data_IF_804611445666
#
_entry.id   IF_804611445666
#
_cell.length_a   1.000
_cell.length_b   1.000
_cell.length_c   1.000
_cell.angle_alpha   90.00
_cell.angle_beta   90.00
_cell.angle_gamma   90.00
#
_symmetry.space_group_name_H-M   'P 1'
#
loop_
_entity.id
_entity.type
_entity.pdbx_description
1 polymer ?
#
# COMPACT_ATOMS: atom_id res chain seq x y z
N UNK A 1 -64.78 -39.35 39.62
CA UNK A 1 -65.10 -38.77 38.39
C UNK A 1 -64.01 -37.86 38.17
N UNK A 2 -62.91 -38.52 36.72
CA UNK A 2 -61.75 -37.43 36.40
C UNK A 2 -61.53 -36.31 36.92
N UNK A 3 -59.86 -36.01 37.04
CA UNK A 3 -59.02 -36.21 35.68
C UNK A 3 -57.52 -35.26 36.66
N UNK A 4 -56.64 -35.41 37.20
CA UNK A 4 -55.44 -36.14 36.14
C UNK A 4 -54.95 -34.93 35.09
N UNK A 5 -53.31 -35.10 34.97
CA UNK A 5 -52.46 -34.21 34.03
C UNK A 5 -52.67 -32.94 33.31
N UNK A 6 -51.41 -32.30 34.04
CA UNK A 6 -50.50 -32.08 32.62
C UNK A 6 -50.61 -32.00 31.31
N UNK A 7 -50.46 -31.07 30.44
CA UNK A 7 -49.08 -30.14 30.71
C UNK A 7 -49.08 -28.80 30.23
N UNK A 8 -48.09 -28.02 29.96
CA UNK A 8 -47.52 -27.12 29.33
C UNK A 8 -47.69 -26.97 27.73
N UNK A 9 -48.17 -26.30 26.98
CA UNK A 9 -48.27 -25.16 25.69
C UNK A 9 -47.38 -23.87 26.01
N UNK A 10 -46.21 -23.41 25.90
CA UNK A 10 -45.61 -22.51 24.71
C UNK A 10 -46.18 -21.41 24.14
N UNK A 11 -45.61 -20.36 24.30
CA UNK A 11 -44.90 -19.49 23.25
C UNK A 11 -44.29 -18.49 23.80
N UNK A 12 -43.28 -18.03 24.32
CA UNK A 12 -42.15 -17.28 23.25
C UNK A 12 -42.16 -15.86 23.52
N UNK A 13 -40.90 -15.25 23.85
CA UNK A 13 -40.18 -13.53 23.11
C UNK A 13 -40.11 -13.23 24.43
N UNK A 14 -39.32 -11.76 24.80
CA UNK A 14 -38.46 -11.76 24.43
C UNK A 14 -37.29 -11.34 25.95
N UNK A 15 -36.44 -11.65 26.37
CA UNK A 15 -35.90 -11.29 26.85
C UNK A 15 -34.40 -10.24 26.37
N UNK A 16 -34.40 -9.11 26.39
CA UNK A 16 -33.34 -8.05 26.06
C UNK A 16 -32.35 -8.13 26.73
N UNK A 17 -31.48 -8.75 26.01
CA UNK A 17 -30.10 -8.92 27.09
C UNK A 17 -28.84 -8.51 25.78
N UNK A 18 -28.98 -7.11 26.07
CA UNK A 18 -27.78 -6.42 25.38
C UNK A 18 -26.47 -6.91 25.83
N UNK A 19 -25.85 -7.91 25.14
CA UNK A 19 -24.67 -8.05 24.50
C UNK A 19 -23.85 -7.14 23.88
N UNK A 20 -23.16 -6.31 24.40
CA UNK A 20 -22.34 -5.37 24.07
C UNK A 20 -20.77 -6.56 23.65
N UNK A 21 -21.32 -6.78 22.09
CA UNK A 21 -20.18 -7.16 21.48
C UNK A 21 -18.61 -6.05 22.21
N UNK A 22 -17.15 -6.74 22.64
CA UNK A 22 -16.61 -6.25 22.80
C UNK A 22 -16.14 -5.53 21.31
N UNK A 23 -15.72 -4.53 21.05
CA UNK A 23 -14.99 -3.62 19.80
C UNK A 23 -13.62 -4.74 19.63
N UNK A 24 -13.77 -5.56 18.69
CA UNK A 24 -12.24 -6.31 18.74
C UNK A 24 -12.55 -4.98 17.54
N UNK A 25 -11.40 -4.04 17.79
CA UNK A 25 -10.25 -3.22 17.04
C UNK A 25 -9.88 -4.23 15.75
N UNK A 26 -10.24 -4.90 15.02
CA UNK A 26 -9.36 -4.63 13.98
C UNK A 26 -9.22 -3.71 13.05
N UNK A 27 -8.54 -3.29 13.25
CA UNK A 27 -7.62 -2.10 12.39
C UNK A 27 -7.49 -2.06 11.09
N UNK A 28 -8.89 -2.31 10.45
CA UNK A 28 -9.45 -2.21 8.78
C UNK A 28 -8.59 -1.35 8.41
N UNK A 29 -6.88 -1.72 7.77
CA UNK A 29 -6.94 -1.09 6.30
C UNK A 29 -7.49 -0.15 5.82
N UNK A 30 -7.78 1.00 6.15
CA UNK A 30 -8.25 1.85 5.31
C UNK A 30 -7.46 2.24 4.52
N UNK A 31 -7.46 1.70 3.12
CA UNK A 31 -7.11 2.55 1.84
C UNK A 31 -8.06 3.96 1.54
N UNK A 32 -7.88 5.32 1.34
CA UNK A 32 -8.86 6.06 1.32
C UNK A 32 -8.05 6.70 -0.07
N UNK A 33 -8.45 6.10 -1.53
CA UNK A 33 -8.28 6.24 -2.47
C UNK A 33 -8.23 7.76 -3.06
N UNK A 34 -9.04 8.51 -2.07
CA UNK A 34 -9.80 9.84 -2.32
C UNK A 34 -8.33 10.76 -1.61
N UNK A 35 -7.99 10.53 -0.95
CA UNK A 35 -6.95 11.44 0.06
C UNK A 35 -5.36 10.83 -0.84
N UNK A 36 -5.76 9.81 -1.14
CA UNK A 36 -3.93 9.52 -2.23
C UNK A 36 -3.78 10.84 -3.53
N UNK A 37 -5.54 10.62 -4.37
CA UNK A 37 -5.34 11.23 -5.47
C UNK A 37 -5.50 12.78 -5.11
N UNK A 38 -5.59 13.68 -4.18
CA UNK A 38 -5.69 14.41 -3.49
C UNK A 38 -3.96 14.88 -3.29
N UNK A 39 -3.23 14.04 -2.44
CA UNK A 39 -1.84 14.03 -2.20
C UNK A 39 -1.00 14.06 -3.71
N UNK A 40 -1.46 13.59 -4.54
CA UNK A 40 -0.99 13.86 -6.26
C UNK A 40 -1.09 14.73 -6.90
N UNK A 41 -2.54 15.30 -6.88
CA UNK A 41 -3.07 16.48 -7.41
C UNK A 41 -1.56 17.34 -7.81
N UNK A 42 -0.81 17.80 -6.69
CA UNK A 42 0.35 18.81 -7.00
C UNK A 42 1.61 17.89 -7.33
N UNK A 43 1.89 16.57 -7.55
CA UNK A 43 2.89 16.18 -7.70
C UNK A 43 3.23 15.97 -9.43
N UNK A 44 3.69 16.78 -9.66
CA UNK A 44 3.81 17.09 -11.24
C UNK A 44 5.17 16.07 -11.60
N UNK A 45 4.97 14.92 -12.25
CA UNK A 45 6.20 13.90 -12.48
C UNK A 45 6.61 14.71 -13.56
N UNK A 46 8.18 14.52 -13.48
CA UNK A 46 8.98 15.24 -14.36
C UNK A 46 10.39 14.57 -14.26
N UNK A 47 11.21 14.73 -15.17
CA UNK A 47 13.23 14.86 -15.05
C UNK A 47 13.38 15.46 -13.98
N UNK A 48 13.14 16.20 -13.32
CA UNK A 48 14.08 16.76 -12.00
C UNK A 48 13.44 16.52 -10.63
N UNK A 49 12.28 15.41 -10.45
CA UNK A 49 12.31 14.87 -9.50
C UNK A 49 11.60 13.32 -9.59
N UNK A 50 11.62 12.43 -10.72
CA UNK A 50 11.75 11.16 -11.24
C UNK A 50 12.77 10.52 -10.49
N UNK A 51 14.01 10.70 -10.27
CA UNK A 51 14.98 10.03 -9.43
C UNK A 51 14.65 9.95 -8.04
N UNK A 52 14.09 11.08 -7.68
CA UNK A 52 14.52 11.29 -5.94
C UNK A 52 13.46 10.11 -5.24
N UNK A 53 12.49 9.13 -5.85
CA UNK A 53 12.14 8.25 -4.60
C UNK A 53 13.59 6.97 -4.41
N UNK A 54 14.33 7.02 -5.67
CA UNK A 54 15.49 6.37 -5.56
C UNK A 54 16.58 7.15 -4.29
N UNK A 55 16.73 8.27 -4.72
CA UNK A 55 17.33 9.22 -3.32
C UNK A 55 16.80 8.68 -2.30
N UNK A 56 16.02 8.59 -1.89
CA UNK A 56 14.89 8.57 -0.53
C UNK A 56 14.74 7.06 -0.24
N UNK A 57 14.64 5.76 -1.26
CA UNK A 57 15.15 4.12 -1.26
C UNK A 57 16.61 4.18 -0.17
N UNK A 58 17.20 4.81 -1.26
CA UNK A 58 18.66 4.04 -1.05
C UNK A 58 19.21 4.98 0.31
N UNK A 59 18.79 5.96 0.68
CA UNK A 59 18.96 6.85 2.16
C UNK A 59 18.06 6.12 3.62
N UNK A 60 17.03 5.52 3.33
CA UNK A 60 16.26 4.71 4.38
C UNK A 60 16.62 3.56 4.23
N UNK A 61 16.83 2.86 2.94
CA UNK A 61 17.20 1.33 2.70
C UNK A 61 18.49 1.40 2.01
N UNK A 62 19.93 1.17 2.42
CA UNK A 62 20.79 1.21 1.45
C UNK A 62 21.42 -0.43 0.93
N UNK A 63 20.10 -1.15 1.55
CA UNK A 63 20.38 -2.72 0.89
C UNK A 63 20.03 -2.88 -0.61
N UNK A 64 18.96 -1.79 -0.65
CA UNK A 64 18.51 -1.98 -2.17
C UNK A 64 19.07 -1.20 -2.87
N UNK A 65 20.22 -0.24 -2.93
CA UNK A 65 21.23 0.12 -3.83
C UNK A 65 22.31 -1.15 -4.62
N UNK A 66 21.81 -1.96 -4.00
CA UNK A 66 22.59 -3.71 -4.67
C UNK A 66 21.66 -3.66 -5.91
N UNK A 67 20.55 -4.10 -5.71
CA UNK A 67 19.94 -4.50 -6.79
C UNK A 67 19.29 -3.88 -7.68
N UNK A 68 19.40 -2.55 -7.30
CA UNK A 68 19.76 -1.57 -8.47
C UNK A 68 21.36 -1.13 -9.36
N UNK A 69 22.21 -1.65 -9.14
CA UNK A 69 23.52 -1.28 -9.56
C UNK A 69 24.10 0.07 -9.12
N UNK A 70 23.56 0.23 -7.54
CA UNK A 70 23.85 1.85 -6.66
C UNK A 70 24.63 1.89 -6.06
N UNK A 71 25.30 0.52 -5.63
CA UNK A 71 26.59 0.29 -5.12
C UNK A 71 27.77 1.62 -4.56
N UNK A 72 27.78 2.21 -3.65
CA UNK A 72 28.81 3.06 -3.31
C UNK A 72 28.47 4.60 -4.04
N UNK A 73 27.40 4.48 -4.85
CA UNK A 73 26.86 5.56 -5.68
C UNK A 73 25.96 6.76 -4.21
N UNK A 74 26.14 7.90 -3.82
CA UNK A 74 25.79 8.92 -3.26
C UNK A 74 24.43 9.18 -3.95
N UNK A 75 23.53 8.68 -2.43
CA UNK A 75 22.04 8.79 -3.27
C UNK A 75 21.62 10.43 -3.82
N UNK A 76 22.01 11.40 -3.30
CA UNK A 76 21.94 12.76 -4.11
C UNK A 76 22.19 12.89 -5.31
N UNK A 77 23.66 12.15 -5.36
CA UNK A 77 23.88 12.04 -7.01
C UNK A 77 22.86 11.66 -8.25
N UNK A 78 22.37 10.70 -7.69
CA UNK A 78 21.31 9.56 -8.72
C UNK A 78 20.28 10.82 -9.47
N UNK A 79 19.83 11.89 -8.93
CA UNK A 79 18.71 13.14 -9.86
C UNK A 79 19.45 13.63 -10.94
N UNK A 80 21.04 12.88 -10.93
CA UNK A 80 22.09 13.62 -12.27
C UNK A 80 21.87 12.59 -13.19
N UNK A 81 21.85 10.96 -13.28
CA UNK A 81 21.73 9.68 -13.52
C UNK A 81 20.36 9.73 -14.37
N UNK A 82 21.10 9.63 -15.62
CA UNK A 82 20.22 9.12 -16.82
C UNK A 82 18.89 8.09 -16.43
N UNK A 83 19.64 6.97 -16.10
CA UNK A 83 19.35 5.51 -15.67
C UNK A 83 18.18 5.56 -14.81
N UNK A 84 18.43 6.70 -13.35
CA UNK A 84 17.43 6.76 -12.68
C UNK A 84 16.45 7.49 -12.61
N UNK A 85 16.81 8.89 -13.28
CA UNK A 85 15.51 9.46 -13.98
C UNK A 85 14.67 8.80 -14.85
N UNK A 86 15.20 8.09 -16.06
CA UNK A 86 13.69 6.85 -16.20
C UNK A 86 13.35 5.97 -15.67
N UNK A 87 14.11 4.91 -14.77
CA UNK A 87 13.68 4.07 -14.06
C UNK A 87 12.28 4.94 -12.88
N UNK A 88 12.93 5.84 -12.56
CA UNK A 88 12.29 6.75 -11.21
C UNK A 88 10.81 7.13 -12.21
N UNK A 89 10.74 7.62 -13.42
CA UNK A 89 9.68 8.12 -14.12
C UNK A 89 8.84 6.75 -14.46
N UNK A 90 9.33 5.39 -14.08
CA UNK A 90 8.40 4.47 -14.80
C UNK A 90 8.15 3.37 -13.03
N UNK A 91 8.62 3.80 -12.45
CA UNK A 91 8.04 3.53 -11.00
C UNK A 91 7.43 4.11 -10.51
N UNK A 92 7.69 5.61 -10.61
CA UNK A 92 5.96 6.34 -9.96
C UNK A 92 4.99 6.53 -11.15
N UNK A 93 5.08 5.93 -12.26
CA UNK A 93 3.76 5.43 -12.88
C UNK A 93 3.24 4.16 -12.06
N UNK A 94 3.77 3.09 -11.75
CA UNK A 94 3.30 1.92 -11.42
C UNK A 94 2.63 2.41 -10.25
N UNK A 95 3.57 3.04 -9.56
CA UNK A 95 2.45 3.34 -7.68
C UNK A 95 1.44 4.26 -7.72
N UNK A 96 0.97 5.38 -9.25
CA UNK A 96 0.00 5.97 -9.55
C UNK A 96 -0.82 5.10 -10.09
N UNK A 97 -0.40 3.87 -10.76
CA UNK A 97 -1.54 2.97 -11.08
C UNK A 97 -1.88 2.41 -10.44
N UNK A 98 -1.30 1.84 -9.01
CA UNK A 98 -1.92 1.32 -7.58
C UNK A 98 -3.20 1.98 -7.28
N UNK A 99 -2.49 3.52 -7.12
CA UNK A 99 -3.57 4.15 -6.18
C UNK A 99 -5.25 4.16 -7.06
N UNK A 100 -5.02 4.47 -8.65
CA UNK A 100 -5.79 4.11 -9.63
C UNK A 100 -6.35 3.01 -9.85
N UNK A 101 -5.93 1.90 -9.60
CA UNK A 101 -6.78 0.68 -9.75
C UNK A 101 -6.99 0.35 -8.25
N UNK A 102 -6.96 0.55 -7.03
CA UNK A 102 -7.39 0.34 -5.92
C UNK A 102 -8.88 0.34 -6.25
N UNK A 103 -9.63 -0.60 -5.23
CA UNK A 103 -11.03 -1.09 -5.26
C UNK A 103 -11.41 -1.78 -6.60
N UNK A 104 -10.50 -1.80 -7.71
CA UNK A 104 -11.11 -2.37 -8.92
C UNK A 104 -10.50 -4.05 -9.00
N UNK A 105 -10.99 -4.88 -8.69
CA UNK A 105 -10.09 -6.40 -8.76
C UNK A 105 -9.85 -7.19 -10.11
N UNK A 106 -10.21 -6.40 -11.35
CA UNK A 106 -9.70 -7.06 -12.17
C UNK A 106 -8.45 -5.93 -13.16
N UNK A 107 -8.35 -4.49 -12.81
CA UNK A 107 -7.08 -3.71 -12.78
C UNK A 107 -6.05 -3.93 -11.92
N UNK A 108 -6.22 -3.88 -10.39
CA UNK A 108 -5.59 -4.41 -9.41
C UNK A 108 -4.84 -5.05 -9.25
N UNK A 109 -4.47 -6.63 -9.82
CA UNK A 109 -4.21 -7.59 -9.94
C UNK A 109 -2.94 -7.53 -11.37
N UNK A 110 -3.00 -6.51 -12.47
CA UNK A 110 -2.56 -6.00 -13.37
C UNK A 110 -1.39 -5.00 -12.58
N UNK A 111 -1.97 -3.85 -12.22
CA UNK A 111 -1.24 -2.91 -11.16
C UNK A 111 -0.22 -3.40 -10.23
N UNK A 112 -0.52 -4.60 -9.23
CA UNK A 112 0.71 -5.32 -8.72
C UNK A 112 1.41 -6.51 -9.29
N UNK A 113 1.14 -7.02 -10.54
CA UNK A 113 1.89 -7.63 -10.94
C UNK A 113 3.09 -6.82 -12.02
N UNK A 114 3.21 -5.56 -12.40
CA UNK A 114 3.84 -4.42 -12.84
C UNK A 114 4.66 -4.61 -11.56
N UNK A 115 5.07 -4.46 -10.59
CA UNK A 115 5.55 -4.54 -9.38
C UNK A 115 6.64 -5.97 -9.34
N UNK A 116 6.19 -7.15 -9.85
CA UNK A 116 6.45 -8.48 -9.89
C UNK A 116 7.17 -8.50 -10.87
N UNK A 117 6.79 -7.93 -11.78
CA UNK A 117 7.93 -7.69 -13.18
C UNK A 117 9.02 -7.32 -12.69
N UNK A 118 9.31 -5.68 -12.51
CA UNK A 118 10.49 -5.19 -11.98
C UNK A 118 11.31 -5.37 -10.55
N UNK A 119 10.44 -6.42 -9.98
CA UNK A 119 11.56 -6.99 -8.98
C UNK A 119 12.17 -8.24 -9.30
N UNK A 120 11.29 -9.00 -10.16
CA UNK A 120 11.48 -10.13 -10.86
C UNK A 120 13.22 -9.85 -11.82
N UNK A 121 13.15 -9.05 -12.55
CA UNK A 121 14.04 -8.72 -13.47
C UNK A 121 15.00 -7.91 -12.78
N UNK A 122 15.30 -7.80 -11.27
CA UNK A 122 16.16 -6.93 -10.34
C UNK A 122 16.68 -8.06 -9.39
N UNK A 123 16.31 -9.31 -9.54
CA UNK A 123 16.11 -10.31 -8.49
C UNK A 123 16.28 -9.76 -7.06
N UNK A 124 15.07 -8.74 -6.95
CA UNK A 124 14.26 -8.26 -5.51
C UNK A 124 13.48 -9.33 -5.14
N UNK A 125 13.84 -9.62 -3.93
CA UNK A 125 12.77 -10.56 -2.55
C UNK A 125 11.13 -9.60 -2.54
N UNK A 126 10.14 -10.18 -3.41
CA UNK A 126 8.61 -9.53 -2.81
C UNK A 126 8.57 -9.14 -2.04
N UNK A 127 8.95 -10.22 -0.67
CA UNK A 127 8.55 -9.37 0.35
C UNK A 127 9.23 -8.27 1.25
N UNK A 128 10.76 -7.34 0.20
CA UNK A 128 10.77 -6.46 0.18
C UNK A 128 9.80 -5.05 0.08
N UNK A 129 9.03 -5.66 -0.96
CA UNK A 129 8.14 -4.39 -1.37
C UNK A 129 7.64 -4.38 -0.40
N UNK A 130 6.98 -3.84 1.41
CA UNK A 130 6.36 -3.43 1.98
C UNK A 130 7.11 -2.04 2.31
N UNK A 131 8.57 -1.95 2.06
CA UNK A 131 9.54 -1.23 2.65
C UNK A 131 9.65 0.07 1.56
N UNK A 132 9.30 -0.56 0.73
CA UNK A 132 9.45 1.46 -0.03
C UNK A 132 8.15 2.33 0.32
N UNK A 133 7.07 2.32 0.99
CA UNK A 133 6.15 3.35 1.58
C UNK A 133 6.85 4.39 1.74
N UNK A 134 7.49 4.22 2.66
CA UNK A 134 8.36 5.47 3.60
C UNK A 134 9.38 6.32 2.18
N UNK A 135 9.63 5.67 1.70
CA UNK A 135 10.66 6.23 0.57
C UNK A 135 9.19 7.06 -0.93
N UNK A 136 8.77 6.27 -0.68
CA UNK A 136 7.91 6.79 -1.65
C UNK A 136 6.89 8.37 -1.18
N UNK A 137 6.45 7.99 -0.35
CA UNK A 137 6.17 9.41 0.46
C UNK A 137 6.82 10.67 0.74
N UNK A 138 7.87 9.98 1.29
CA UNK A 138 8.57 11.29 1.00
C UNK A 138 9.09 11.96 0.14
N UNK A 139 9.25 11.12 -0.95
CA UNK A 139 9.47 11.29 -2.44
C UNK A 139 8.52 12.17 -3.10
N UNK A 140 7.48 11.43 -2.85
CA UNK A 140 6.12 12.84 -2.87
C UNK A 140 6.08 14.23 -2.41
N UNK A 141 5.92 13.81 -1.33
CA UNK A 141 5.86 15.14 -0.20
C UNK A 141 6.94 16.31 -0.65
N UNK A 142 8.12 15.95 -0.97
CA UNK A 142 9.16 16.91 -1.38
C UNK A 142 8.56 17.66 -2.43
N UNK A 143 7.88 17.62 -3.10
CA UNK A 143 7.58 18.10 -4.38
C UNK A 143 5.95 18.61 -4.55
N UNK A 144 5.45 17.64 -3.68
CA UNK A 144 3.45 17.57 -3.77
C UNK A 144 3.19 18.63 -2.63
N UNK A 145 3.90 19.39 -1.09
CA UNK A 145 3.65 19.22 -0.71
C UNK A 145 3.66 17.96 0.98
N UNK A 146 3.65 18.49 2.36
CA UNK A 146 3.79 17.94 2.90
C UNK A 146 2.33 16.52 2.99
N UNK A 147 2.52 15.16 3.41
CA UNK A 147 1.59 14.60 3.44
C UNK A 147 0.80 15.06 4.69
N UNK A 148 -0.31 14.71 4.84
CA UNK A 148 -1.30 14.86 6.41
C UNK A 148 -1.01 13.58 7.10
N UNK A 149 -0.78 13.41 8.31
CA UNK A 149 -1.27 12.00 8.67
C UNK A 149 -2.23 10.65 8.44
N UNK A 150 -3.36 11.13 7.75
CA UNK A 150 -4.09 10.07 7.53
C UNK A 150 -3.63 10.41 5.67
N UNK A 151 -3.40 11.23 5.24
CA UNK A 151 -2.63 10.17 3.30
C UNK A 151 -1.21 10.17 3.88
N UNK A 152 -0.49 10.12 4.36
CA UNK A 152 0.70 8.80 5.45
C UNK A 152 0.50 7.39 5.31
N UNK A 153 -0.96 7.36 6.25
CA UNK A 153 -1.15 6.16 6.61
C UNK A 153 -2.00 5.37 5.36
N UNK A 154 -2.58 6.42 4.78
CA UNK A 154 -3.29 5.51 3.46
C UNK A 154 -2.06 5.31 2.08
N UNK A 155 -1.22 5.71 2.22
CA UNK A 155 -0.32 5.33 1.69
C UNK A 155 0.77 4.01 2.07
N UNK A 156 0.51 4.07 3.46
CA UNK A 156 1.35 2.72 4.34
C UNK A 156 0.44 1.45 3.83
N UNK A 157 -1.14 2.08 4.40
CA UNK A 157 -2.45 0.93 3.42
C UNK A 157 -1.96 0.29 2.58
N UNK A 158 -2.13 1.18 1.42
CA UNK A 158 -2.08 0.92 0.00
C UNK A 158 -0.45 0.02 0.01
N UNK A 159 0.32 0.20 -0.01
CA UNK A 159 1.20 -0.48 0.12
C UNK A 159 1.48 -1.69 0.66
N UNK A 160 1.08 -1.75 2.12
CA UNK A 160 1.08 -3.02 2.55
C UNK A 160 -0.19 -3.70 2.05
N UNK A 161 -1.03 -3.34 1.42
CA UNK A 161 -2.75 -4.26 0.47
C UNK A 161 -2.17 -4.82 -0.59
N UNK A 162 -1.19 -4.08 -1.40
CA UNK A 162 -0.43 -4.80 -2.38
C UNK A 162 0.24 -5.55 -2.20
N UNK A 163 1.57 -5.29 -1.10
CA UNK A 163 2.01 -6.51 -0.39
C UNK A 163 1.31 -7.93 -0.18
N UNK A 164 -0.01 -7.79 0.89
CA UNK A 164 -0.73 -9.28 1.38
C UNK A 164 -1.43 -9.01 0.11
N UNK A 165 -1.83 -8.87 -1.17
CA UNK A 165 -2.53 -9.18 -2.30
C UNK A 165 -1.35 -9.71 -3.56
N UNK A 166 -0.48 -9.49 -3.48
CA UNK A 166 0.43 -10.39 -4.20
C UNK A 166 1.17 -11.16 -3.37
N UNK A 167 0.24 -11.31 -2.06
CA UNK A 167 0.55 -12.44 -1.24
C UNK A 167 -0.32 -13.72 -1.11
N UNK A 168 -1.76 -12.95 -1.34
CA UNK A 168 -2.73 -14.02 -1.73
C UNK A 168 -2.75 -14.41 -3.32
N UNK A 169 -1.89 -13.88 -3.98
CA UNK A 169 -1.49 -14.24 -5.65
C UNK A 169 -0.48 -15.41 -5.53
N UNK A 170 0.08 -15.82 -4.79
CA UNK A 170 0.87 -16.81 -5.06
C UNK A 170 2.52 -16.37 -5.70
N UNK A 171 2.79 -15.31 -5.37
CA UNK A 171 4.36 -14.61 -6.09
C UNK A 171 5.32 -14.73 -5.45
N UNK A 172 5.35 -14.63 -3.98
CA UNK A 172 6.15 -15.15 -3.27
C UNK A 172 5.80 -16.30 -2.37
#
# INVERSE_FOLDING_TARGET
>A
MQQEKLEKCLIIGENSQSQKRPDMIFNKMEVNKQLLKNHLTNFKLNKNNAAEYYVQLFTLHPEMADYYGAEGIEPESLCKSQKFIMQGMQEFQCFFRLVDTYGDGNTWRGACANFKEIYNDRDIPLDKFSIVGDALITAISKHAGEASAEQKESWKNLIKKASEDMKAFGWY
#
